data_IF_460378148182
#
_entry.id   IF_460378148182
#
_cell.length_a   1.000
_cell.length_b   1.000
_cell.length_c   1.000
_cell.angle_alpha   90.00
_cell.angle_beta   90.00
_cell.angle_gamma   90.00
#
_symmetry.space_group_name_H-M   'P 1'
#
loop_
_entity.id
_entity.type
_entity.pdbx_description
1 polymer ?
#
# COMPACT_ATOMS: atom_id res chain seq x y z
N UNK A 1 12.79 -34.46 40.70
CA UNK A 1 11.41 -32.88 40.60
C UNK A 1 12.50 -31.65 40.04
N UNK A 2 12.29 -31.69 38.59
CA UNK A 2 12.41 -30.45 38.33
C UNK A 2 11.51 -29.01 38.30
N UNK A 3 12.20 -28.26 38.95
CA UNK A 3 11.45 -26.87 39.25
C UNK A 3 11.56 -25.78 37.89
N UNK A 4 10.50 -26.19 36.78
CA UNK A 4 11.25 -25.19 35.96
C UNK A 4 10.66 -24.13 36.46
N UNK A 5 11.51 -23.02 36.81
CA UNK A 5 11.01 -21.30 37.44
C UNK A 5 10.86 -20.69 36.52
N UNK A 6 9.41 -20.57 35.64
CA UNK A 6 9.30 -19.36 34.63
C UNK A 6 9.27 -18.18 35.06
N UNK A 7 10.17 -17.74 34.31
CA UNK A 7 11.03 -16.09 34.51
C UNK A 7 9.51 -15.10 33.87
N UNK A 8 8.68 -14.76 34.57
CA UNK A 8 7.70 -13.94 34.22
C UNK A 8 8.83 -12.20 33.87
N UNK A 9 8.91 -12.51 32.63
CA UNK A 9 9.13 -11.03 31.92
C UNK A 9 8.37 -10.09 31.98
N UNK A 10 8.10 -9.08 33.05
CA UNK A 10 7.54 -8.04 33.27
C UNK A 10 7.65 -6.94 32.15
N UNK A 11 6.38 -6.81 31.11
CA UNK A 11 7.13 -6.13 30.40
C UNK A 11 5.75 -4.89 30.65
N UNK A 12 7.31 -4.06 30.27
CA UNK A 12 6.49 -2.11 30.67
C UNK A 12 5.73 -2.04 29.51
N UNK A 13 4.55 -2.09 29.27
CA UNK A 13 3.76 -1.51 27.58
C UNK A 13 4.31 0.36 28.10
N UNK A 14 4.84 0.94 26.96
CA UNK A 14 4.24 2.26 26.79
C UNK A 14 2.90 2.51 26.57
N UNK A 15 2.80 3.98 26.20
CA UNK A 15 1.27 4.54 25.70
C UNK A 15 1.33 5.39 24.18
N UNK A 16 1.01 4.47 23.34
CA UNK A 16 0.70 5.35 22.15
C UNK A 16 0.20 6.44 22.19
N UNK A 17 0.63 7.90 21.31
CA UNK A 17 0.10 8.97 21.51
C UNK A 17 0.07 9.00 20.33
N UNK A 18 -1.44 9.67 19.75
CA UNK A 18 -1.69 10.22 18.15
C UNK A 18 -0.85 11.82 18.43
N UNK A 19 -0.25 12.33 17.13
CA UNK A 19 0.14 13.28 17.13
C UNK A 19 -0.93 14.08 16.00
N UNK A 20 -1.62 15.08 16.59
CA UNK A 20 -3.04 15.38 15.16
C UNK A 20 -2.46 16.43 14.43
N UNK A 21 -1.57 17.31 14.68
CA UNK A 21 -1.07 18.42 13.93
C UNK A 21 0.00 18.01 13.05
N UNK A 22 -0.27 17.37 11.75
CA UNK A 22 0.86 16.72 11.04
C UNK A 22 1.85 18.25 10.10
N UNK A 23 1.08 19.37 10.58
CA UNK A 23 2.52 20.65 10.06
C UNK A 23 3.28 20.84 11.18
N UNK A 24 3.39 20.42 12.83
CA UNK A 24 4.16 20.26 13.46
C UNK A 24 5.92 19.48 12.91
N UNK A 25 5.51 18.51 11.99
CA UNK A 25 6.77 17.60 11.05
C UNK A 25 6.76 18.24 9.37
N UNK A 26 5.58 18.52 9.18
CA UNK A 26 5.70 18.99 7.70
C UNK A 26 4.99 19.92 7.01
N UNK A 27 5.51 21.10 7.10
CA UNK A 27 5.46 22.37 7.43
C UNK A 27 4.64 23.00 6.31
N UNK A 28 5.08 22.61 5.08
CA UNK A 28 4.44 22.63 3.58
C UNK A 28 4.34 20.90 3.13
N UNK A 29 3.41 21.35 2.45
CA UNK A 29 3.23 20.10 1.67
C UNK A 29 3.98 19.62 0.56
N UNK A 30 3.89 20.62 -0.36
CA UNK A 30 5.43 19.99 -1.52
C UNK A 30 6.40 19.99 -1.09
N UNK A 31 6.82 20.90 -0.17
CA UNK A 31 8.46 21.33 -0.20
C UNK A 31 8.80 19.90 1.02
N UNK A 32 8.22 19.85 1.75
CA UNK A 32 8.44 18.96 3.29
C UNK A 32 7.76 17.41 3.17
N UNK A 33 6.57 17.45 2.90
CA UNK A 33 5.42 15.73 2.87
C UNK A 33 5.90 15.28 1.62
N UNK A 34 6.08 15.52 0.52
CA UNK A 34 6.02 15.01 -0.78
C UNK A 34 7.27 14.77 -1.01
N UNK A 35 8.28 15.58 -0.66
CA UNK A 35 10.09 15.10 -1.12
C UNK A 35 10.17 14.16 0.24
N UNK A 36 9.82 14.11 1.25
CA UNK A 36 9.71 12.97 2.54
C UNK A 36 9.21 11.83 1.87
N UNK A 37 7.69 11.58 1.46
CA UNK A 37 7.31 10.92 0.80
C UNK A 37 8.27 10.13 -0.28
N UNK A 38 8.68 10.74 -1.44
CA UNK A 38 9.48 10.50 -2.33
C UNK A 38 10.71 9.80 -2.32
N UNK A 39 11.55 9.92 -1.11
CA UNK A 39 12.55 9.25 -0.54
C UNK A 39 12.06 7.63 -0.68
N UNK A 40 13.06 6.49 -1.63
CA UNK A 40 12.53 4.80 -1.41
C UNK A 40 12.54 4.62 -0.16
N UNK A 41 12.97 5.18 1.01
CA UNK A 41 12.42 4.27 2.71
C UNK A 41 11.32 4.70 2.86
N UNK A 42 10.67 6.00 2.76
CA UNK A 42 9.68 6.19 2.65
C UNK A 42 8.71 6.18 2.12
N UNK A 43 8.53 5.96 0.51
CA UNK A 43 7.30 5.12 -0.04
C UNK A 43 7.46 3.95 -0.10
N UNK A 44 8.60 3.22 0.29
CA UNK A 44 8.30 1.65 0.68
C UNK A 44 7.43 1.42 1.86
N UNK A 45 7.48 2.33 3.00
CA UNK A 45 6.10 2.41 4.25
C UNK A 45 4.48 2.53 3.26
N UNK A 46 4.59 3.25 2.22
CA UNK A 46 3.42 2.96 1.22
C UNK A 46 2.66 2.02 0.80
N UNK A 47 3.95 1.53 0.31
CA UNK A 47 4.12 0.37 -0.63
C UNK A 47 3.69 -1.13 0.37
N UNK A 48 4.62 -1.18 1.34
CA UNK A 48 4.18 -2.16 2.29
C UNK A 48 2.13 -2.57 2.63
N UNK A 49 1.75 -0.92 3.02
CA UNK A 49 0.33 -0.91 3.13
C UNK A 49 -0.59 -1.34 2.38
N UNK A 50 0.00 -0.64 0.97
CA UNK A 50 -1.05 -1.15 -0.58
C UNK A 50 -0.94 -2.39 -0.98
N UNK A 51 0.73 -3.46 -0.01
CA UNK A 51 0.65 -4.71 -0.91
C UNK A 51 0.85 -4.52 -2.41
N UNK A 52 2.21 -3.75 -2.91
CA UNK A 52 2.53 -3.38 -3.90
C UNK A 52 3.79 -2.39 -4.11
N UNK A 53 4.77 -2.70 -4.40
CA UNK A 53 5.92 -1.83 -5.29
C UNK A 53 6.06 -0.69 -5.62
N UNK A 54 6.02 0.33 -5.22
CA UNK A 54 5.91 1.81 -5.61
C UNK A 54 7.36 1.87 -6.13
N UNK A 55 7.98 2.87 -7.47
CA UNK A 55 9.08 3.41 -7.59
C UNK A 55 8.74 5.06 -8.12
N UNK A 56 9.01 5.61 -7.69
CA UNK A 56 9.05 7.27 -7.77
C UNK A 56 9.65 7.32 -9.34
N UNK A 57 9.02 8.22 -9.87
CA UNK A 57 9.45 8.75 -11.28
C UNK A 57 10.19 9.83 -10.92
N UNK A 58 8.59 10.78 -10.60
CA UNK A 58 8.78 12.35 -10.70
C UNK A 58 8.07 12.77 -9.84
N UNK A 59 8.61 13.63 -9.11
CA UNK A 59 7.72 14.99 -7.70
C UNK A 59 7.67 15.95 -8.57
N UNK A 60 6.62 16.85 -7.78
CA UNK A 60 5.59 17.75 -9.24
C UNK A 60 5.52 17.72 -10.43
N UNK A 61 5.08 16.92 -10.95
CA UNK A 61 5.07 15.79 -11.95
C UNK A 61 3.85 16.64 -12.87
N UNK A 62 4.34 16.94 -14.24
CA UNK A 62 3.65 18.15 -14.67
C UNK A 62 3.18 17.39 -16.49
N UNK A 63 2.08 17.33 -16.98
CA UNK A 63 1.59 17.25 -18.00
C UNK A 63 0.44 18.07 -18.50
N UNK A 64 0.55 19.46 -19.90
CA UNK A 64 -0.03 20.15 -20.04
C UNK A 64 -0.26 21.64 -18.95
N UNK A 65 -1.34 21.21 -18.27
CA UNK A 65 -2.27 22.10 -17.02
C UNK A 65 -1.84 21.35 -15.84
N UNK A 66 -1.80 20.16 -15.97
CA UNK A 66 -1.54 18.87 -14.82
C UNK A 66 -0.44 19.18 -13.92
N UNK A 67 -0.60 19.50 -12.77
CA UNK A 67 0.53 19.05 -11.95
C UNK A 67 0.37 17.99 -10.66
N UNK A 68 0.78 16.91 -10.76
CA UNK A 68 0.62 15.66 -9.60
C UNK A 68 1.76 16.75 -9.24
N UNK A 69 1.39 15.68 -7.33
CA UNK A 69 2.64 15.96 -6.10
C UNK A 69 3.56 15.14 -6.61
N UNK A 70 3.30 14.10 -7.23
CA UNK A 70 4.59 12.42 -7.40
C UNK A 70 3.52 11.68 -8.55
N UNK A 71 4.34 11.38 -9.53
CA UNK A 71 4.75 10.10 -10.62
C UNK A 71 5.61 9.29 -10.56
N UNK A 72 4.54 8.14 -10.12
CA UNK A 72 5.31 6.52 -10.18
C UNK A 72 5.03 5.92 -10.81
N UNK A 73 5.76 4.25 -10.93
CA UNK A 73 4.75 3.20 -11.57
C UNK A 73 4.86 2.36 -10.54
N UNK A 74 3.80 1.11 -10.92
CA UNK A 74 4.06 -0.25 -9.91
C UNK A 74 5.33 -1.22 -10.50
N UNK A 75 6.36 -1.57 -9.81
CA UNK A 75 7.54 -2.33 -10.43
C UNK A 75 7.11 -3.43 -11.27
N UNK A 76 5.90 -4.40 -10.85
CA UNK A 76 5.76 -5.60 -11.81
C UNK A 76 5.28 -5.49 -12.47
N UNK A 77 3.99 -4.65 -13.11
CA UNK A 77 2.80 -4.35 -14.03
C UNK A 77 3.38 -3.15 -14.94
N UNK A 78 4.45 -2.23 -14.59
CA UNK A 78 4.50 -0.78 -14.87
C UNK A 78 3.43 0.06 -15.08
N UNK A 79 2.71 -0.36 -14.25
CA UNK A 79 1.22 0.59 -14.11
C UNK A 79 1.70 2.20 -13.66
N UNK A 80 1.21 3.10 -14.47
CA UNK A 80 0.98 4.38 -14.12
C UNK A 80 0.49 4.69 -12.92
N UNK A 81 0.66 5.23 -11.81
CA UNK A 81 0.90 5.76 -10.48
C UNK A 81 1.01 7.50 -10.29
N UNK A 82 -0.20 7.56 -9.78
CA UNK A 82 0.13 9.34 -9.22
C UNK A 82 -0.88 9.00 -7.90
N UNK A 83 -0.26 10.18 -7.54
CA UNK A 83 -0.07 10.78 -5.56
C UNK A 83 -0.28 11.86 -5.67
N UNK A 84 -1.86 12.11 -4.98
CA UNK A 84 -1.75 13.24 -4.27
C UNK A 84 -1.85 13.68 -2.97
N UNK A 85 -1.02 14.32 -2.74
CA UNK A 85 -0.79 14.74 -1.15
C UNK A 85 -2.02 15.93 -0.10
N UNK A 86 -2.79 15.51 0.56
CA UNK A 86 -3.32 16.79 1.11
C UNK A 86 -3.24 16.32 2.76
N UNK A 87 -2.55 17.28 3.28
CA UNK A 87 -2.50 17.52 5.03
C UNK A 87 -3.54 17.82 5.57
N UNK A 88 -4.63 18.06 4.91
CA UNK A 88 -5.77 18.40 5.37
C UNK A 88 -6.91 17.15 5.70
N UNK A 89 -8.52 17.68 5.86
CA UNK A 89 -9.58 16.61 5.97
C UNK A 89 -9.72 17.04 4.10
N UNK A 90 -10.14 15.87 3.59
CA UNK A 90 -10.61 15.79 2.12
C UNK A 90 -11.50 17.05 1.93
N UNK A 91 -11.36 17.29 0.59
CA UNK A 91 -12.48 18.23 -0.03
C UNK A 91 -12.28 18.06 -1.33
N UNK A 92 -13.42 18.27 -2.28
CA UNK A 92 -14.23 18.44 -3.31
C UNK A 92 -13.27 18.78 -4.39
N UNK A 93 -12.18 19.66 -4.15
CA UNK A 93 -11.45 20.45 -4.81
C UNK A 93 -10.50 19.43 -5.47
N UNK A 94 -9.95 18.39 -4.07
CA UNK A 94 -8.79 17.14 -4.44
C UNK A 94 -9.56 16.31 -4.97
N UNK A 95 -10.61 16.24 -4.30
CA UNK A 95 -11.09 14.70 -4.84
C UNK A 95 -11.25 15.13 -6.99
N UNK A 96 -11.37 16.13 -6.84
CA UNK A 96 -11.73 16.85 -8.51
C UNK A 96 -10.54 17.08 -9.45
N UNK A 97 -9.21 16.81 -8.71
CA UNK A 97 -7.70 16.79 -9.09
C UNK A 97 -7.51 15.31 -9.72
N UNK A 98 -7.64 14.50 -8.52
CA UNK A 98 -7.58 13.06 -8.10
C UNK A 98 -8.19 12.56 -9.87
N UNK A 99 -9.23 12.87 -9.99
CA UNK A 99 -9.71 12.15 -10.87
C UNK A 99 -9.75 13.50 -12.79
N UNK A 100 -9.16 14.46 -12.76
CA UNK A 100 -9.12 15.15 -13.42
C UNK A 100 -7.11 14.89 -14.10
N UNK A 101 -6.61 14.60 -12.75
CA UNK A 101 -4.96 14.39 -13.17
C UNK A 101 -4.39 12.53 -13.78
N UNK A 102 -5.80 11.89 -12.98
CA UNK A 102 -5.65 10.11 -13.50
C UNK A 102 -6.34 10.64 -15.23
N UNK A 103 -7.17 11.15 -15.79
CA UNK A 103 -6.76 11.06 -16.71
C UNK A 103 -6.12 11.95 -18.09
N UNK A 104 -5.47 13.05 -17.24
CA UNK A 104 -4.49 14.02 -18.17
C UNK A 104 -3.01 13.07 -18.18
N UNK A 105 -2.70 12.30 -17.00
CA UNK A 105 -1.61 11.13 -17.35
C UNK A 105 -1.81 9.96 -17.15
N UNK A 106 -3.57 9.71 -17.83
CA UNK A 106 -3.27 7.97 -18.34
C UNK A 106 -3.16 7.20 -17.05
N UNK A 107 -3.21 7.29 -15.67
CA UNK A 107 -2.93 6.94 -14.58
C UNK A 107 -3.89 5.69 -14.33
N UNK A 108 -3.30 4.23 -14.01
CA UNK A 108 -3.85 3.38 -13.44
C UNK A 108 -4.53 3.31 -12.54
N UNK A 109 -3.73 3.82 -11.67
CA UNK A 109 -3.49 3.57 -9.92
C UNK A 109 -2.99 5.05 -9.40
N UNK A 110 -4.87 5.60 -8.77
CA UNK A 110 -4.58 6.61 -8.00
C UNK A 110 -4.71 6.79 -6.75
N UNK A 111 -3.56 7.27 -5.81
CA UNK A 111 -3.67 7.19 -4.45
C UNK A 111 -3.79 9.17 -4.09
N UNK A 112 -4.67 9.01 -3.28
CA UNK A 112 -5.34 10.05 -2.31
C UNK A 112 -4.76 10.31 -0.94
N UNK A 113 -3.52 10.81 -0.48
CA UNK A 113 -2.90 10.27 0.87
C UNK A 113 -3.47 12.10 1.71
N UNK A 114 -4.56 11.64 2.97
CA UNK A 114 -4.83 12.38 3.45
C UNK A 114 -5.18 12.40 5.09
N UNK A 115 -4.68 14.24 5.71
CA UNK A 115 -4.75 14.12 6.90
C UNK A 115 -6.24 13.15 7.24
N UNK A 116 -7.19 13.48 7.28
CA UNK A 116 -8.48 13.24 7.72
C UNK A 116 -9.54 12.94 6.64
N UNK A 117 -10.15 11.82 7.00
CA UNK A 117 -11.78 11.69 5.68
C UNK A 117 -12.95 12.05 6.12
N UNK A 118 -13.26 12.74 5.28
CA UNK A 118 -15.09 13.15 5.28
C UNK A 118 -15.96 12.09 4.93
N UNK A 119 -16.65 11.03 5.62
CA UNK A 119 -17.92 9.90 5.17
C UNK A 119 -17.78 10.01 3.34
N UNK A 120 -18.38 11.47 3.09
CA UNK A 120 -19.14 11.73 2.00
C UNK A 120 -18.14 11.47 0.73
N UNK A 121 -17.10 12.10 1.12
CA UNK A 121 -15.63 11.34 0.17
C UNK A 121 -14.80 10.16 -0.17
N UNK A 122 -15.12 9.51 1.53
CA UNK A 122 -15.17 8.20 0.89
C UNK A 122 -16.08 7.17 0.18
N UNK A 123 -17.22 7.34 0.46
CA UNK A 123 -18.57 7.28 -0.40
C UNK A 123 -18.29 7.11 -1.75
N UNK A 124 -17.66 8.43 -2.31
CA UNK A 124 -17.83 9.29 -3.14
C UNK A 124 -16.10 8.12 -4.35
N UNK A 125 -15.16 7.79 -3.15
CA UNK A 125 -14.34 6.87 -3.83
C UNK A 125 -14.67 5.32 -4.00
N UNK A 126 -15.65 5.00 -2.68
CA UNK A 126 -15.96 3.74 -3.10
C UNK A 126 -16.85 3.52 -4.29
N UNK A 127 -18.01 4.29 -4.52
CA UNK A 127 -18.66 4.60 -5.82
C UNK A 127 -17.95 4.58 -7.06
N UNK A 128 -16.99 5.32 -7.00
CA UNK A 128 -16.02 5.56 -8.75
C UNK A 128 -15.45 4.79 -8.00
N UNK A 129 -14.69 3.21 -7.38
CA UNK A 129 -14.45 2.10 -7.54
C UNK A 129 -15.21 1.33 -7.30
N UNK A 130 -16.24 1.09 -7.88
CA UNK A 130 -17.30 0.20 -7.83
C UNK A 130 -17.98 0.40 -9.11
N UNK A 131 -18.00 1.64 -9.84
CA UNK A 131 -19.04 2.14 -11.20
C UNK A 131 -18.06 2.10 -12.35
N UNK A 132 -16.08 2.41 -11.87
CA UNK A 132 -15.47 2.74 -12.88
C UNK A 132 -15.15 1.38 -13.61
N UNK A 133 -14.45 1.34 -14.67
CA UNK A 133 -14.07 -0.50 -15.36
C UNK A 133 -12.18 -0.39 -14.64
N UNK A 134 -11.64 -1.03 -15.26
CA UNK A 134 -10.66 -2.06 -14.26
C UNK A 134 -9.16 -1.16 -14.51
N UNK A 135 -9.30 -0.11 -14.94
CA UNK A 135 -8.39 0.76 -15.34
C UNK A 135 -8.74 1.80 -14.42
N UNK A 136 -9.40 2.40 -13.50
CA UNK A 136 -9.44 3.36 -12.71
C UNK A 136 -9.08 2.38 -10.98
N UNK A 137 -8.15 2.79 -10.62
CA UNK A 137 -8.19 2.21 -9.22
C UNK A 137 -8.15 3.31 -8.20
N UNK A 138 -8.83 3.79 -7.42
CA UNK A 138 -8.33 4.96 -6.35
C UNK A 138 -8.49 4.38 -5.03
N UNK A 139 -7.19 4.46 -3.93
CA UNK A 139 -6.77 4.33 -3.00
C UNK A 139 -6.67 5.46 -2.09
N UNK A 140 -7.87 5.51 -1.75
CA UNK A 140 -7.44 6.44 -0.33
C UNK A 140 -7.17 6.47 0.87
N UNK A 141 -5.71 6.94 1.45
CA UNK A 141 -5.13 6.58 2.23
C UNK A 141 -5.12 7.92 3.14
N UNK A 142 -4.96 7.50 4.48
CA UNK A 142 -4.67 8.55 5.75
C UNK A 142 -3.07 8.13 6.22
N UNK A 143 -2.61 9.30 6.19
CA UNK A 143 -1.73 9.40 7.30
C UNK A 143 -1.82 9.89 8.87
N UNK A 144 -1.08 9.58 9.15
CA UNK A 144 -1.01 9.54 10.78
C UNK A 144 0.08 9.39 11.52
N UNK A 145 0.26 10.49 12.44
CA UNK A 145 1.37 10.40 13.26
C UNK A 145 1.77 9.96 14.57
N UNK A 146 2.15 8.70 14.86
CA UNK A 146 2.18 8.59 16.44
C UNK A 146 3.67 8.23 17.08
N UNK A 147 3.64 8.34 18.15
CA UNK A 147 5.06 8.18 19.08
C UNK A 147 4.33 7.29 20.32
N UNK A 148 5.29 6.97 21.27
CA UNK A 148 5.52 6.31 22.30
C UNK A 148 6.08 6.99 23.49
N UNK A 149 5.75 7.56 24.36
CA UNK A 149 6.44 8.58 25.27
C UNK A 149 7.53 9.66 24.51
N UNK A 150 8.71 9.57 24.78
CA UNK A 150 9.67 9.99 24.23
C UNK A 150 10.60 9.71 23.13
N UNK A 151 9.36 8.35 22.37
CA UNK A 151 10.20 8.16 21.59
C UNK A 151 10.45 8.98 19.70
N UNK A 152 10.84 8.62 19.26
CA UNK A 152 10.74 9.39 17.95
C UNK A 152 9.30 9.28 17.09
N UNK A 153 9.35 10.32 16.31
CA UNK A 153 7.51 10.19 15.94
C UNK A 153 7.71 9.19 14.54
N UNK A 154 6.55 7.84 14.81
CA UNK A 154 6.56 7.41 13.60
C UNK A 154 5.43 7.55 12.46
N UNK A 155 5.60 7.70 11.45
CA UNK A 155 4.71 7.27 10.51
C UNK A 155 3.74 6.34 10.10
N UNK A 156 2.11 6.64 10.05
CA UNK A 156 1.88 4.90 10.35
C UNK A 156 0.39 5.76 8.80
N UNK A 157 0.63 4.76 7.61
CA UNK A 157 -0.56 5.05 6.63
C UNK A 157 -1.50 4.18 6.85
N UNK A 158 -2.62 4.36 6.73
CA UNK A 158 -4.00 3.63 6.66
C UNK A 158 -4.60 3.38 5.65
N UNK A 159 -5.23 2.13 4.94
CA UNK A 159 -6.04 2.57 3.81
C UNK A 159 -7.50 2.55 4.06
N UNK A 160 -8.08 3.86 3.76
CA UNK A 160 -9.65 4.20 4.01
C UNK A 160 -10.30 3.69 3.07
N UNK A 161 -10.37 4.05 1.97
CA UNK A 161 -10.81 3.11 0.44
C UNK A 161 -9.72 2.39 -0.47
N UNK A 162 -10.35 0.99 -0.99
CA UNK A 162 -9.40 0.49 -1.79
C UNK A 162 -10.04 0.00 -3.18
N UNK A 163 -10.05 0.09 -4.41
CA UNK A 163 -10.50 -0.81 -5.45
C UNK A 163 -11.13 -2.43 -4.93
N UNK A 164 -12.55 -2.69 -5.20
CA UNK A 164 -12.92 -4.00 -4.68
C UNK A 164 -12.32 -5.51 -4.84
N UNK A 165 -11.84 -5.31 -6.31
CA UNK A 165 -11.27 -6.39 -7.04
C UNK A 165 -9.27 -6.19 -7.00
N UNK A 166 -8.69 -5.81 -5.91
CA UNK A 166 -7.71 -5.40 -6.02
C UNK A 166 -6.80 -6.29 -5.56
N UNK A 167 -7.34 -6.88 -4.01
CA UNK A 167 -6.54 -8.64 -4.14
C UNK A 167 -7.07 -9.82 -4.67
N UNK A 168 -7.54 -9.67 -6.09
CA UNK A 168 -8.02 -10.28 -7.06
C UNK A 168 -7.47 -10.23 -8.11
N UNK A 169 -6.95 -9.01 -8.48
CA UNK A 169 -5.78 -8.05 -9.62
C UNK A 169 -4.25 -8.52 -9.43
N UNK A 170 -4.46 -8.19 -8.06
CA UNK A 170 -2.67 -8.54 -7.41
C UNK A 170 -2.30 -9.98 -7.93
N UNK A 171 -3.67 -10.81 -7.14
CA UNK A 171 -3.25 -12.39 -7.27
C UNK A 171 -3.65 -13.13 -8.60
N UNK A 172 -3.85 -12.68 -9.82
CA UNK A 172 -4.25 -12.82 -10.97
C UNK A 172 -3.07 -12.19 -11.77
N UNK A 173 -2.11 -11.25 -11.31
CA UNK A 173 -0.97 -11.07 -12.00
C UNK A 173 0.00 -11.46 -11.55
N UNK A 174 0.57 -11.55 -10.33
CA UNK A 174 1.22 -12.55 -9.58
C UNK A 174 1.56 -14.12 -10.21
N UNK A 175 0.29 -14.54 -10.48
CA UNK A 175 0.31 -15.70 -11.43
C UNK A 175 0.52 -15.70 -12.73
N UNK A 176 0.25 -14.64 -13.42
CA UNK A 176 0.69 -14.23 -14.44
C UNK A 176 2.48 -13.49 -14.85
N UNK A 177 2.81 -13.04 -14.03
CA UNK A 177 4.61 -12.67 -13.57
C UNK A 177 5.45 -13.70 -12.92
N UNK A 178 4.44 -14.57 -12.50
CA UNK A 178 5.44 -15.31 -11.68
C UNK A 178 6.95 -15.60 -12.20
N UNK A 179 8.05 -15.19 -12.12
CA UNK A 179 9.30 -15.24 -12.05
C UNK A 179 9.35 -17.10 -12.57
N UNK A 180 10.70 -16.96 -13.73
CA UNK A 180 10.88 -18.61 -14.10
C UNK A 180 11.27 -19.40 -12.91
N UNK A 181 11.71 -18.96 -11.36
CA UNK A 181 11.87 -19.30 -10.68
C UNK A 181 10.54 -19.93 -9.53
N UNK A 182 9.89 -19.06 -9.46
CA UNK A 182 8.96 -19.04 -8.87
C UNK A 182 7.85 -20.17 -9.38
N UNK A 183 7.37 -20.54 -11.13
CA UNK A 183 7.08 -21.31 -11.90
C UNK A 183 7.37 -22.82 -11.46
N UNK A 184 8.79 -22.76 -11.40
CA UNK A 184 10.01 -23.89 -11.16
C UNK A 184 9.44 -24.59 -9.67
N UNK A 185 9.03 -23.42 -8.67
CA UNK A 185 8.74 -23.83 -7.28
C UNK A 185 7.50 -24.69 -7.22
N UNK A 186 6.31 -23.65 -7.92
CA UNK A 186 5.31 -24.25 -7.98
C UNK A 186 5.03 -25.94 -8.75
N UNK A 187 5.34 -26.05 -9.59
CA UNK A 187 5.74 -26.86 -10.48
C UNK A 187 6.23 -28.01 -9.59
N UNK A 188 7.37 -27.89 -8.92
CA UNK A 188 7.96 -28.98 -7.92
C UNK A 188 7.10 -29.27 -6.58
N UNK A 189 6.59 -28.29 -6.45
CA UNK A 189 5.35 -29.10 -5.15
C UNK A 189 4.59 -29.45 -5.67
N UNK A 190 3.73 -29.19 -6.91
CA UNK A 190 2.52 -30.03 -7.73
C UNK A 190 3.12 -31.74 -7.23
N UNK A 191 4.50 -31.54 -8.54
CA UNK A 191 4.68 -32.76 -8.77
C UNK A 191 4.88 -33.47 -7.40
N UNK A 192 5.65 -33.04 -5.91
CA UNK A 192 5.98 -33.79 -4.99
C UNK A 192 4.80 -34.20 -4.36
N UNK A 193 3.39 -33.14 -4.11
CA UNK A 193 1.88 -33.80 -3.85
C UNK A 193 1.90 -34.80 -4.49
N UNK A 194 1.71 -35.05 -5.82
CA UNK A 194 1.60 -36.04 -6.91
C UNK A 194 2.18 -37.29 -6.61
N UNK A 195 3.34 -36.99 -6.15
CA UNK A 195 4.40 -38.13 -5.54
C UNK A 195 3.90 -38.79 -4.66
N UNK A 196 3.50 -37.79 -3.92
CA UNK A 196 3.31 -38.00 -2.25
C UNK A 196 1.54 -38.99 -2.22
N UNK A 197 0.91 -38.42 -3.09
CA UNK A 197 -0.49 -39.50 -3.10
C UNK A 197 -0.36 -40.51 -3.98
N UNK A 198 0.42 -40.66 -4.66
CA UNK A 198 0.34 -41.87 -5.64
C UNK A 198 1.10 -42.97 -4.40
N UNK A 199 2.25 -42.84 -4.17
CA UNK A 199 2.90 -43.06 -2.76
C UNK A 199 2.10 -43.29 -1.36
N UNK A 200 1.01 -43.09 -1.34
CA UNK A 200 0.56 -42.93 -0.14
C UNK A 200 1.10 -42.71 1.38
N UNK A 201 2.06 -41.34 0.90
CA UNK A 201 2.57 -41.04 1.92
C UNK A 201 1.48 -40.32 2.81
N UNK A 202 1.30 -40.33 4.24
CA UNK A 202 0.60 -40.05 4.99
C UNK A 202 1.58 -38.72 5.42
N UNK A 203 0.79 -37.62 4.53
CA UNK A 203 1.22 -36.13 4.99
C UNK A 203 0.24 -35.13 4.68
N UNK A 204 -0.35 -34.97 5.60
CA UNK A 204 -1.65 -33.34 5.38
C UNK A 204 -0.67 -32.58 5.11
N UNK A 205 -0.96 -32.41 3.20
CA UNK A 205 -0.26 -31.51 2.32
C UNK A 205 -0.91 -30.12 2.30
N UNK A 206 -0.77 -28.94 2.30
CA UNK A 206 -1.45 -27.87 2.25
C UNK A 206 -1.59 -27.06 0.89
N UNK A 207 -1.98 -26.44 -0.08
CA UNK A 207 -2.28 -26.25 -1.03
C UNK A 207 -0.68 -25.76 -1.60
N UNK A 208 -0.08 -25.87 -2.66
CA UNK A 208 1.52 -25.30 -3.20
C UNK A 208 1.41 -24.05 -3.11
N UNK A 209 2.38 -23.40 -2.42
CA UNK A 209 2.66 -21.89 -2.93
C UNK A 209 3.92 -22.04 -3.42
N UNK A 210 4.04 -20.52 -4.15
CA UNK A 210 5.39 -20.67 -4.23
C UNK A 210 6.21 -20.08 -2.84
N UNK A 211 7.17 -20.66 -2.25
CA UNK A 211 7.74 -20.00 -1.02
C UNK A 211 9.16 -19.57 -0.85
N UNK A 212 9.73 -18.79 -0.60
CA UNK A 212 11.39 -18.60 -0.27
C UNK A 212 11.30 -19.11 1.07
N UNK A 213 12.48 -19.80 1.04
CA UNK A 213 13.17 -20.61 2.27
C UNK A 213 14.17 -19.49 2.98
#
# INVERSE_FOLDING_TARGET
HTIFGGLKMNYNLGKLEKITNLREVWKNEATDFTKWLAKESNIKLLSEELGFNITVDETEASTGRYNVDIKAHEEETDKTIIIENQLEMTNHDHLGKVIVYSAGFDADIQIWIVKDVRDEHKQAVDWLNEHSDEHINIFLVQIELWKIDDSLIAPKFQIISKPNNWAKAIRKNVSKNMSNASTIQLNFWEDFKNYCEDKKVNYSLIKPLPQHW
#
